data_IF_552994416910
#
_entry.id   IF_552994416910
#
_cell.length_a   1.000
_cell.length_b   1.000
_cell.length_c   1.000
_cell.angle_alpha   90.00
_cell.angle_beta   90.00
_cell.angle_gamma   90.00
#
_symmetry.space_group_name_H-M   'P 1'
#
loop_
_entity.id
_entity.type
_entity.pdbx_description
1 polymer ?
#
# COMPACT_ATOMS: atom_id res chain seq x y z
N UNK A 1 31.86 -8.25 -33.54
CA UNK A 1 30.41 -7.94 -33.11
C UNK A 1 30.32 -9.02 -31.66
N UNK A 2 30.22 -8.18 -30.37
CA UNK A 2 29.52 -9.32 -29.10
C UNK A 2 28.25 -8.63 -29.20
N UNK A 3 27.32 -9.79 -29.29
CA UNK A 3 25.97 -9.96 -29.39
C UNK A 3 26.20 -10.19 -27.36
N UNK A 4 26.04 -8.82 -26.39
CA UNK A 4 25.69 -8.20 -25.37
C UNK A 4 24.45 -8.88 -24.91
N UNK A 5 24.15 -10.57 -23.78
CA UNK A 5 23.90 -10.68 -22.98
C UNK A 5 22.79 -10.08 -22.06
N UNK A 6 21.39 -10.56 -22.42
CA UNK A 6 20.23 -10.89 -21.74
C UNK A 6 20.45 -10.65 -20.24
N UNK A 7 20.02 -9.50 -19.82
CA UNK A 7 20.34 -9.21 -18.26
C UNK A 7 19.06 -9.24 -18.09
N UNK A 8 18.01 -9.91 -17.67
CA UNK A 8 16.61 -10.51 -17.05
C UNK A 8 17.16 -10.00 -15.92
N UNK A 9 16.70 -8.39 -15.92
CA UNK A 9 16.63 -8.17 -14.31
C UNK A 9 14.64 -8.63 -13.91
N UNK A 10 15.78 -10.01 -12.92
CA UNK A 10 14.90 -10.77 -12.12
C UNK A 10 13.99 -9.57 -11.03
N UNK A 11 12.33 -9.87 -11.72
CA UNK A 11 11.64 -8.65 -11.02
C UNK A 11 11.42 -9.49 -9.68
N UNK A 12 12.51 -8.55 -8.79
CA UNK A 12 12.60 -9.27 -7.16
C UNK A 12 11.18 -8.84 -6.55
N UNK A 13 10.76 -9.80 -6.34
CA UNK A 13 9.11 -9.75 -5.65
C UNK A 13 9.50 -10.08 -4.43
N UNK A 14 10.38 -8.43 -3.78
CA UNK A 14 10.85 -8.68 -2.51
C UNK A 14 9.27 -8.38 -1.36
N UNK A 15 9.08 -10.03 -1.30
CA UNK A 15 8.01 -10.06 -0.15
C UNK A 15 8.73 -9.50 1.27
N UNK A 16 8.30 -8.25 1.09
CA UNK A 16 8.61 -7.43 2.44
C UNK A 16 7.59 -7.53 3.08
N UNK A 17 7.73 -7.64 4.52
CA UNK A 17 6.96 -7.79 5.27
C UNK A 17 5.90 -6.45 5.11
N UNK A 18 4.60 -6.58 4.48
CA UNK A 18 3.86 -5.33 4.73
C UNK A 18 3.98 -4.55 6.09
N UNK A 19 4.49 -3.25 5.39
CA UNK A 19 4.80 -2.25 7.07
C UNK A 19 3.28 -1.55 7.76
N UNK A 20 2.72 -1.80 8.34
CA UNK A 20 1.67 -1.69 8.62
C UNK A 20 1.38 -0.29 8.92
N UNK A 21 2.52 -0.11 9.27
CA UNK A 21 2.44 1.52 10.23
C UNK A 21 2.58 2.90 8.92
N UNK A 22 3.65 2.36 7.82
CA UNK A 22 4.00 3.12 6.93
C UNK A 22 2.99 3.57 5.87
N UNK A 23 1.87 2.33 5.70
CA UNK A 23 0.73 2.19 5.06
C UNK A 23 -0.41 2.82 5.73
N UNK A 24 -0.72 2.73 7.11
CA UNK A 24 -1.76 3.20 7.98
C UNK A 24 -1.35 4.78 8.14
N UNK A 25 -0.49 5.14 8.20
CA UNK A 25 0.11 6.88 7.64
C UNK A 25 0.16 7.20 6.32
N UNK A 26 0.27 6.46 4.99
CA UNK A 26 -0.74 7.13 3.89
C UNK A 26 -1.75 7.25 3.91
N UNK A 27 -2.80 6.07 4.31
CA UNK A 27 -3.72 6.32 4.25
C UNK A 27 -4.84 7.51 5.05
N UNK A 28 -3.65 7.81 6.00
CA UNK A 28 -4.33 8.48 6.86
C UNK A 28 -4.14 9.96 6.36
N UNK A 29 -3.01 10.27 5.30
CA UNK A 29 -2.79 11.22 4.70
C UNK A 29 -3.20 11.69 3.73
N UNK A 30 -4.26 10.33 2.96
CA UNK A 30 -5.07 10.65 1.56
C UNK A 30 -6.86 11.18 2.40
N UNK A 31 -6.60 10.84 3.53
CA UNK A 31 -7.93 11.22 4.34
C UNK A 31 -7.97 12.48 4.29
N UNK A 32 -6.65 13.22 5.34
CA UNK A 32 -6.52 14.23 5.58
C UNK A 32 -6.53 15.22 4.33
N UNK A 33 -5.61 14.91 3.45
CA UNK A 33 -5.52 15.77 2.09
C UNK A 33 -7.17 16.21 0.88
N UNK A 34 -7.84 15.24 1.84
CA UNK A 34 -9.78 15.65 1.63
C UNK A 34 -10.19 14.55 0.42
N UNK A 35 -8.71 14.02 -0.56
CA UNK A 35 -9.25 13.25 -1.27
C UNK A 35 -10.29 12.04 -0.96
N UNK A 36 -10.49 11.76 -0.16
CA UNK A 36 -11.85 10.43 0.39
C UNK A 36 -12.34 11.06 1.27
N UNK A 37 -13.71 11.31 1.95
CA UNK A 37 -14.10 11.75 2.58
C UNK A 37 -14.33 10.61 4.13
N UNK A 38 -14.21 9.26 4.02
CA UNK A 38 -13.89 8.13 4.72
C UNK A 38 -13.82 7.09 4.57
N UNK A 39 -13.27 6.48 5.67
CA UNK A 39 -12.44 5.06 5.43
C UNK A 39 -13.18 3.85 4.43
N UNK A 40 -14.32 3.92 4.27
CA UNK A 40 -15.34 3.54 3.26
C UNK A 40 -14.86 3.75 1.71
N UNK A 41 -15.02 4.92 1.29
CA UNK A 41 -14.55 5.79 0.67
C UNK A 41 -13.01 5.67 0.05
N UNK A 42 -11.74 5.95 0.83
CA UNK A 42 -10.57 4.88 1.16
C UNK A 42 -10.37 3.51 0.59
N UNK A 43 -11.57 2.70 0.68
CA UNK A 43 -11.46 1.32 0.58
C UNK A 43 -11.98 1.19 -0.83
N UNK A 44 -13.02 2.08 -1.15
CA UNK A 44 -13.49 1.81 -2.99
C UNK A 44 -12.30 2.39 -3.84
N UNK A 45 -11.54 3.69 -3.10
CA UNK A 45 -10.60 4.42 -4.11
C UNK A 45 -9.41 3.53 -3.85
N UNK A 46 -8.84 3.25 -3.05
CA UNK A 46 -8.08 1.68 -3.16
C UNK A 46 -8.07 0.61 -3.70
N UNK A 47 -9.53 0.13 -4.50
CA UNK A 47 -9.72 -1.37 -4.86
C UNK A 47 -9.90 -2.21 -3.73
N UNK A 48 -9.54 -2.05 -2.47
CA UNK A 48 -9.81 -3.26 -1.01
C UNK A 48 -10.51 -3.67 -0.49
N UNK A 49 -10.78 -4.55 0.74
CA UNK A 49 -11.88 -4.85 1.21
C UNK A 49 -12.02 -3.92 2.57
N UNK A 50 -12.95 -3.42 2.65
CA UNK A 50 -12.98 -2.38 4.51
C UNK A 50 -12.24 -3.38 5.27
N UNK A 51 -12.42 -4.54 5.85
CA UNK A 51 -11.52 -5.17 6.25
C UNK A 51 -10.18 -5.33 6.17
N UNK A 52 -9.57 -4.93 4.75
CA UNK A 52 -7.90 -4.56 4.91
C UNK A 52 -7.97 -3.13 5.38
N UNK A 53 -8.66 -2.18 4.64
CA UNK A 53 -8.37 -0.88 6.00
C UNK A 53 -8.46 -0.93 7.08
N UNK A 54 -9.41 -1.43 7.94
CA UNK A 54 -9.34 -2.05 9.20
C UNK A 54 -8.29 -2.43 10.02
N UNK A 55 -7.57 -3.42 9.13
CA UNK A 55 -6.99 -4.38 9.41
C UNK A 55 -5.54 -3.40 9.60
N UNK A 56 -5.28 -2.70 8.60
CA UNK A 56 -3.83 -1.84 8.84
C UNK A 56 -3.85 -0.74 9.31
N UNK A 57 -5.42 0.07 9.67
CA UNK A 57 -5.37 0.71 10.91
C UNK A 57 -4.98 0.50 12.40
N UNK A 58 -5.55 -0.90 12.53
CA UNK A 58 -5.84 -1.65 13.77
C UNK A 58 -3.99 -2.31 13.78
N UNK A 59 -3.20 -2.55 12.87
CA UNK A 59 -1.80 -2.89 13.23
C UNK A 59 -0.99 -1.88 13.37
N UNK A 60 -1.03 -0.72 12.55
CA UNK A 60 -0.31 0.18 12.31
C UNK A 60 -0.74 1.75 12.80
N UNK A 61 -1.86 1.86 12.96
CA UNK A 61 -2.72 3.58 13.04
C UNK A 61 -2.88 3.28 14.95
N UNK A 62 -2.58 4.61 15.14
CA UNK A 62 -2.09 4.87 16.91
C UNK A 62 -3.74 4.44 17.23
N UNK A 63 -3.86 3.88 18.46
CA UNK A 63 -5.24 3.49 19.08
C UNK A 63 -5.67 4.45 19.37
#
# INVERSE_FOLDING_TARGET
MPRLFIRVINKTKLKGRINYDKLAISYQHIIDAGIVKNRAELARHLGKSRTWITKVFQRGGPN
#
